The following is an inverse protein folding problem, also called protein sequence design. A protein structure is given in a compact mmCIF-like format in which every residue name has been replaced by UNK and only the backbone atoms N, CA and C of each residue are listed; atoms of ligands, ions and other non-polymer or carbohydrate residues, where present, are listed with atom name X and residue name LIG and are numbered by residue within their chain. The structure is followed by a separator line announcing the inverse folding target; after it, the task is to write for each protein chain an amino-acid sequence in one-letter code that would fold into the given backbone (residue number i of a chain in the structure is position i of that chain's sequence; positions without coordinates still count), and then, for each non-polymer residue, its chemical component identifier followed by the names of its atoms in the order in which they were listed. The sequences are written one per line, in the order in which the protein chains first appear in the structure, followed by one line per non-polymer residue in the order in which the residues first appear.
data_IF_723526595740
#
_entry.id   IF_723526595740
#
_cell.length_a   1.000
_cell.length_b   1.000
_cell.length_c   1.000
_cell.angle_alpha   90.00
_cell.angle_beta   90.00
_cell.angle_gamma   90.00
#
_symmetry.space_group_name_H-M   'P 1'
#
loop_
_entity.id
_entity.type
_entity.pdbx_description
1 polymer ?
#
# COMPACT_ATOMS: atom_id res chain seq x y z
N UNK A 1 7.12 -33.24 4.04
CA UNK A 1 7.39 -32.93 2.42
C UNK A 1 6.36 -32.00 2.05
N UNK A 2 4.77 -33.02 1.42
CA UNK A 2 3.92 -32.00 1.44
C UNK A 2 2.77 -30.73 2.52
N UNK A 3 3.34 -31.17 3.69
CA UNK A 3 2.64 -30.78 4.93
C UNK A 3 3.80 -29.36 5.11
N UNK A 4 5.03 -29.33 5.01
CA UNK A 4 6.09 -28.25 4.74
C UNK A 4 5.53 -27.16 3.72
N UNK A 5 5.03 -27.33 2.77
CA UNK A 5 4.39 -26.39 1.76
C UNK A 5 2.79 -25.51 1.64
N UNK A 6 2.12 -26.47 2.43
CA UNK A 6 0.88 -26.18 3.05
C UNK A 6 1.18 -24.66 4.22
N UNK A 7 1.82 -25.14 4.70
CA UNK A 7 1.89 -24.69 5.99
C UNK A 7 3.11 -22.92 5.88
N UNK A 8 3.44 -23.09 4.18
CA UNK A 8 4.37 -21.85 4.07
C UNK A 8 3.37 -21.21 3.30
N UNK A 9 2.34 -21.81 2.23
CA UNK A 9 1.31 -21.02 1.79
C UNK A 9 0.22 -20.04 2.97
N UNK A 10 -0.09 -21.04 3.96
CA UNK A 10 -0.99 -20.38 4.55
C UNK A 10 -0.45 -19.05 5.50
N UNK A 11 1.16 -19.09 6.18
CA UNK A 11 1.98 -18.04 6.76
C UNK A 11 2.03 -16.96 5.63
N UNK A 12 2.05 -17.16 4.44
CA UNK A 12 2.39 -15.91 3.39
C UNK A 12 0.77 -15.31 3.50
N UNK A 13 -0.41 -15.97 3.37
CA UNK A 13 -1.77 -15.09 3.05
C UNK A 13 -1.75 -14.27 4.35
N UNK A 14 -1.22 -15.34 5.57
CA UNK A 14 -1.58 -14.48 6.77
C UNK A 14 -1.04 -13.14 6.75
N UNK A 15 0.58 -12.97 6.37
CA UNK A 15 1.49 -11.76 6.03
C UNK A 15 0.75 -11.40 5.68
N UNK A 16 0.35 -11.55 3.98
CA UNK A 16 -0.38 -10.54 2.87
C UNK A 16 -1.53 -9.77 3.67
N UNK A 17 -2.56 -10.54 4.35
CA UNK A 17 -3.54 -10.02 4.83
C UNK A 17 -3.54 -8.92 5.84
N UNK A 18 -1.95 -9.15 6.92
CA UNK A 18 -1.74 -8.24 7.45
C UNK A 18 -1.53 -6.74 7.26
N UNK A 19 -0.79 -7.51 6.34
CA UNK A 19 -0.20 -5.58 5.56
C UNK A 19 -1.45 -5.37 4.19
N UNK A 20 -2.30 -5.98 3.85
CA UNK A 20 -3.19 -5.39 3.00
C UNK A 20 -4.20 -4.94 3.66
N UNK A 21 -4.73 -5.20 5.04
CA UNK A 21 -6.32 -5.12 5.64
C UNK A 21 -5.78 -3.51 6.17
N UNK A 22 -5.31 -3.13 6.74
CA UNK A 22 -4.66 -1.72 7.18
C UNK A 22 -4.82 -0.33 5.83
N UNK A 23 -4.18 -1.06 4.69
CA UNK A 23 -4.16 -0.30 3.74
C UNK A 23 -5.68 0.07 2.85
N UNK A 24 -6.76 -1.26 3.24
CA UNK A 24 -7.92 -1.27 2.68
C UNK A 24 -8.50 -0.27 3.59
N UNK A 25 -8.44 -0.86 4.85
CA UNK A 25 -9.35 0.50 5.83
C UNK A 25 -8.86 1.89 5.57
N UNK A 26 -7.86 2.53 5.48
CA UNK A 26 -7.28 3.63 4.98
C UNK A 26 -7.75 4.04 3.87
N UNK A 27 -7.65 3.54 2.39
CA UNK A 27 -8.36 3.79 1.39
C UNK A 27 -9.99 3.77 1.57
N UNK A 28 -10.67 3.14 2.51
CA UNK A 28 -11.64 3.55 2.68
C UNK A 28 -11.93 4.67 3.25
N UNK A 29 -11.47 5.21 4.12
CA UNK A 29 -11.40 6.40 4.72
C UNK A 29 -11.38 7.37 3.80
N UNK A 30 -10.32 7.57 3.13
CA UNK A 30 -9.51 8.42 2.08
C UNK A 30 -10.60 8.68 1.16
N UNK A 31 -11.47 7.55 0.73
CA UNK A 31 -12.44 7.86 -0.32
C UNK A 31 -13.64 8.15 0.08
N UNK A 32 -14.26 7.86 1.05
CA UNK A 32 -15.56 8.55 2.19
C UNK A 32 -15.06 9.90 2.38
N UNK A 33 -13.65 10.45 2.71
CA UNK A 33 -13.62 11.49 2.69
C UNK A 33 -13.97 12.71 1.26
N UNK A 34 -13.13 11.84 0.05
CA UNK A 34 -13.27 12.38 -1.24
C UNK A 34 -14.62 12.49 -1.62
N UNK A 35 -15.26 11.32 -1.31
CA UNK A 35 -17.00 11.57 -1.78
C UNK A 35 -17.34 12.31 -1.00
N UNK A 36 -17.29 12.80 0.20
CA UNK A 36 -18.04 14.16 1.14
C UNK A 36 -17.75 15.40 1.00
N UNK A 37 -16.40 15.34 0.58
CA UNK A 37 -15.60 16.90 0.43
C UNK A 37 -15.20 17.21 -0.85
N UNK A 38 -14.60 16.56 -1.69
CA UNK A 38 -14.59 16.69 -3.01
C UNK A 38 -13.03 17.31 -3.19
N UNK A 39 -12.40 17.85 -1.73
CA UNK A 39 -11.51 18.45 -1.65
C UNK A 39 -9.97 18.05 -2.55
N UNK A 40 -9.31 18.96 -2.92
CA UNK A 40 -7.83 18.22 -3.31
C UNK A 40 -7.47 17.36 -1.91
N UNK A 41 -6.75 17.66 -1.04
CA UNK A 41 -6.54 17.06 0.28
C UNK A 41 -7.23 15.33 -0.05
N UNK A 42 -8.82 15.40 -0.23
CA UNK A 42 -8.69 14.18 -0.02
C UNK A 42 -8.48 13.49 -1.36
N UNK A 43 -8.18 13.62 -2.89
CA UNK A 43 -7.48 13.41 -3.27
C UNK A 43 -6.48 12.66 -3.57
N UNK A 44 -5.04 13.89 -2.95
CA UNK A 44 -4.20 13.53 -2.12
C UNK A 44 -3.91 12.03 -1.87
N UNK A 45 -4.96 11.97 -0.55
CA UNK A 45 -4.86 11.23 0.56
C UNK A 45 -5.67 9.83 -0.25
N UNK A 46 -5.96 10.02 -0.87
CA UNK A 46 -6.87 8.80 -1.94
C UNK A 46 -5.78 7.94 -3.22
N UNK A 47 -4.71 9.23 -3.71
CA UNK A 47 -3.91 8.58 -4.71
C UNK A 47 -2.94 7.71 -4.14
N UNK A 48 -2.59 8.73 -2.53
CA UNK A 48 -1.52 8.15 -2.31
C UNK A 48 -1.59 6.62 -1.58
N UNK A 49 -2.87 6.52 -0.85
CA UNK A 49 -3.41 5.29 -0.31
C UNK A 49 -3.54 4.29 -1.43
N UNK A 50 -4.24 4.35 -2.77
CA UNK A 50 -3.75 3.72 -3.69
C UNK A 50 -2.67 3.09 -4.49
N UNK A 51 -1.31 4.28 -4.15
CA UNK A 51 -0.40 3.75 -4.51
C UNK A 51 0.06 2.65 -3.38
N UNK A 52 -0.43 2.93 -2.29
CA UNK A 52 0.85 2.54 -0.64
C UNK A 52 0.18 0.76 -1.27
N UNK A 53 -1.38 0.65 -1.74
CA UNK A 53 -2.27 -0.61 -1.67
C UNK A 53 -1.57 -1.35 -2.63
N UNK A 54 -1.19 -1.04 -3.67
CA UNK A 54 -0.76 -1.64 -4.96
C UNK A 54 0.43 -1.99 -4.62
N UNK A 55 1.50 -0.99 -3.96
CA UNK A 55 3.06 -1.52 -3.91
C UNK A 55 2.90 -2.75 -2.71
N UNK A 56 2.28 -2.44 -1.28
CA UNK A 56 2.07 -3.62 -0.53
C UNK A 56 1.21 -4.94 -1.53
N UNK A 57 0.37 -4.78 -2.00
CA UNK A 57 -0.54 -5.95 -2.11
C UNK A 57 0.79 -6.98 -3.23
N UNK A 58 2.07 -6.07 -4.11
CA UNK A 58 2.80 -6.71 -4.77
C UNK A 58 3.76 -7.34 -4.39
N UNK A 59 4.10 -6.71 -2.83
CA UNK A 59 4.51 -7.11 -2.04
C UNK A 59 4.17 -8.37 -1.07
N UNK A 60 2.96 -8.49 -0.99
CA UNK A 60 1.99 -9.88 -0.04
C UNK A 60 2.02 -10.65 -0.80
N UNK A 61 2.28 -11.04 -2.68
CA UNK A 61 2.23 -11.90 -3.56
C UNK A 61 3.53 -12.64 -3.58
N UNK A 62 4.32 -11.62 -2.20
CA UNK A 62 6.12 -12.70 -2.28
C UNK A 62 6.60 -12.98 -3.97
N UNK A 63 6.69 -11.72 -4.62
CA UNK A 63 7.01 -11.44 -6.14
C UNK A 63 8.28 -11.77 -6.10
N UNK A 64 9.42 -12.31 -5.09
CA UNK A 64 10.49 -13.18 -5.31
C UNK A 64 10.54 -14.19 -5.23
N UNK A 65 9.47 -15.13 -4.48
CA UNK A 65 9.29 -16.17 -4.99
C UNK A 65 8.43 -16.20 -6.56
N UNK A 66 8.18 -15.45 -6.86
CA UNK A 66 7.53 -15.84 -8.35
C UNK A 66 8.74 -15.37 -9.52
N UNK A 67 9.51 -14.29 -9.55
CA UNK A 67 10.34 -13.67 -10.23
C UNK A 67 11.85 -13.82 -9.13
N UNK A 68 12.13 -14.85 -8.45
CA UNK A 68 13.34 -15.40 -8.09
C UNK A 68 14.24 -16.32 -9.03
N UNK A 69 13.68 -16.59 -10.50
CA UNK A 69 14.17 -17.59 -11.63
C UNK A 69 15.07 -16.14 -12.51
N UNK A 70 14.54 -14.90 -12.33
CA UNK A 70 14.88 -14.03 -13.43
C UNK A 70 16.22 -13.00 -12.64
N UNK A 71 17.01 -13.39 -11.70
CA UNK A 71 18.05 -13.01 -10.99
C UNK A 71 17.89 -11.27 -10.97
N UNK A 72 19.37 -10.44 -11.48
CA UNK A 72 19.35 -9.09 -10.59
C UNK A 72 18.25 -8.27 -11.17
N UNK A 73 17.02 -8.72 -11.79
CA UNK A 73 15.84 -7.89 -12.16
C UNK A 73 14.87 -7.76 -11.44
N UNK A 74 14.87 -9.33 -10.48
CA UNK A 74 14.00 -8.82 -9.72
C UNK A 74 14.14 -7.77 -8.59
N UNK A 75 15.41 -7.54 -8.07
CA UNK A 75 16.29 -6.72 -6.79
C UNK A 75 15.91 -5.62 -6.96
N UNK A 76 15.88 -5.18 -8.31
CA UNK A 76 15.59 -2.80 -8.96
C UNK A 76 14.13 -2.92 -8.94
N UNK A 77 13.58 -4.01 -9.23
CA UNK A 77 11.78 -3.98 -9.10
C UNK A 77 11.44 -3.77 -7.41
N UNK A 78 11.83 -4.55 -6.49
CA UNK A 78 11.67 -4.54 -5.53
C UNK A 78 12.26 -3.28 -4.72
N UNK A 79 13.56 -2.57 -5.41
CA UNK A 79 13.97 -0.79 -5.59
C UNK A 79 12.75 -0.19 -5.34
N UNK A 80 12.66 -0.21 -6.76
CA UNK A 80 11.27 0.68 -7.57
C UNK A 80 10.17 0.65 -6.53
N UNK A 81 9.64 -0.82 -6.24
CA UNK A 81 8.59 -0.69 -5.43
C UNK A 81 8.55 0.33 -4.31
N UNK A 82 9.76 0.18 -3.12
CA UNK A 82 9.96 0.70 -2.41
C UNK A 82 9.81 2.37 -2.18
N UNK A 83 11.01 2.92 -3.38
CA UNK A 83 10.45 3.67 -3.99
C UNK A 83 9.23 4.38 -4.13
N UNK A 84 8.15 3.76 -4.99
CA UNK A 84 6.96 3.95 -4.70
C UNK A 84 5.91 3.91 -3.63
N UNK A 85 5.77 2.88 -2.83
CA UNK A 85 5.88 3.53 -1.63
C UNK A 85 5.86 4.27 -0.97
N UNK A 86 7.31 4.97 -0.54
CA UNK A 86 7.78 6.23 -0.03
C UNK A 86 6.87 7.51 -0.44
N UNK A 87 7.04 7.30 -2.09
CA UNK A 87 6.20 8.66 -2.60
C UNK A 87 4.78 8.36 -2.08
N UNK A 88 3.87 7.27 -2.30
CA UNK A 88 2.46 7.13 -1.74
C UNK A 88 2.28 7.58 -0.25
N UNK A 89 3.53 6.97 0.83
CA UNK A 89 3.00 7.79 2.16
C UNK A 89 3.13 9.38 1.79
N UNK A 90 4.19 10.18 1.19
CA UNK A 90 4.71 11.19 0.99
C UNK A 90 3.42 12.35 0.60
N UNK A 91 2.46 11.77 -0.28
CA UNK A 91 1.60 12.24 -1.30
C UNK A 91 0.14 12.02 -0.38
N UNK A 92 0.00 10.83 0.73
CA UNK A 92 -0.70 10.77 1.88
C UNK A 92 -0.82 11.60 3.02
N UNK A 93 0.88 12.14 3.75
CA UNK A 93 0.70 12.74 4.82
C UNK A 93 0.43 14.01 3.59
N UNK A 94 0.87 14.21 2.90
CA UNK A 94 0.21 15.70 2.84
C UNK A 94 -0.68 16.02 2.39
N UNK A 95 -1.65 15.04 1.56
CA UNK A 95 -3.10 15.41 2.05
C UNK A 95 -3.31 15.22 3.28
N UNK A 96 -3.36 14.17 4.24
CA UNK A 96 -3.57 14.49 5.53
C UNK A 96 -3.34 15.70 6.69
N UNK A 97 -2.09 16.18 6.45
CA UNK A 97 -1.69 17.76 7.08
C UNK A 97 -2.21 18.85 6.35
N UNK A 98 -2.85 18.68 4.98
CA UNK A 98 -3.73 19.99 4.35
C UNK A 98 -5.29 19.50 4.96
N UNK A 99 -5.75 18.37 5.06
CA UNK A 99 -7.27 18.52 5.72
C UNK A 99 -6.94 18.85 6.86
N UNK A 100 -6.18 18.53 8.14
CA UNK A 100 -6.33 18.84 8.97
C UNK A 100 -6.18 20.30 9.50
N UNK A 101 -5.11 20.53 8.43
CA UNK A 101 -4.88 22.55 8.18
C UNK A 101 -5.91 23.28 8.50
N UNK A 102 -6.74 22.23 7.21
CA UNK A 102 -8.01 22.71 6.93
C UNK A 102 -9.41 23.14 8.15
N UNK A 103 -9.29 21.99 9.06
CA UNK A 103 -10.21 21.88 10.02
C UNK A 103 -9.91 22.52 10.96
N UNK A 104 -9.12 22.67 11.50
CA UNK A 104 -8.35 23.63 12.55
C UNK A 104 -8.35 25.02 12.25
N UNK A 105 -8.99 25.61 11.40
CA UNK A 105 -8.68 26.90 10.48
C UNK A 105 -9.87 27.21 11.02
N UNK A 106 -10.94 26.20 10.88
CA UNK A 106 -12.30 26.67 11.06
C UNK A 106 -12.58 26.49 12.43
#
# INVERSE_FOLDING_TARGET
MKMDQEFSGILTLIRGGIIIFPQLFILIISIYYLIKSGSIDAILMSIGSIINLICSTLFAIDLYAYLGDYGSSADMLYYAIDIFLCIGFIIFGIGLISLINEKMKK
#
